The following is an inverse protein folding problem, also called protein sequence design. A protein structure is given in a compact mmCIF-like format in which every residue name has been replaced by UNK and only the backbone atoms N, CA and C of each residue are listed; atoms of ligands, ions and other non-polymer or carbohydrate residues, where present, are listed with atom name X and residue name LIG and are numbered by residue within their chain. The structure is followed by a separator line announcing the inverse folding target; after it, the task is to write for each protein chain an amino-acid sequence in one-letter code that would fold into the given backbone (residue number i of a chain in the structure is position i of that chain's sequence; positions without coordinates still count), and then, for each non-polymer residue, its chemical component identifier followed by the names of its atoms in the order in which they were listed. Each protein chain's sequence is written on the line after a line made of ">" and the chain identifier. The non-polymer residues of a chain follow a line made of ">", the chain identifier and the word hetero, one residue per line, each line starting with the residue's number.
data_IF_199542380884
#
_entry.id   IF_199542380884
#
_cell.length_a   1.000
_cell.length_b   1.000
_cell.length_c   1.000
_cell.angle_alpha   90.00
_cell.angle_beta   90.00
_cell.angle_gamma   90.00
#
_symmetry.space_group_name_H-M   'P 1'
#
loop_
_entity.id
_entity.type
_entity.pdbx_description
1 polymer ?
#
# COMPACT_ATOMS: atom_id res chain seq x y z
N UNK A 1 -11.06 -2.45 7.41
CA UNK A 1 -12.72 -1.89 7.54
C UNK A 1 -12.82 -1.80 8.99
N UNK A 2 -12.26 -2.34 10.05
CA UNK A 2 -12.77 -1.98 11.73
C UNK A 2 -11.87 -1.15 12.03
N UNK A 3 -10.73 -0.45 11.72
CA UNK A 3 -10.05 0.25 12.34
C UNK A 3 -10.58 1.72 11.24
N UNK A 4 -10.87 1.59 9.89
CA UNK A 4 -11.62 3.00 9.48
C UNK A 4 -12.80 3.21 10.31
N UNK A 5 -13.93 2.31 10.23
CA UNK A 5 -14.72 2.79 11.29
C UNK A 5 -14.50 3.62 12.14
N UNK A 6 -13.69 3.02 13.26
CA UNK A 6 -12.93 3.37 14.06
C UNK A 6 -12.52 5.04 14.10
N UNK A 7 -11.77 4.98 12.93
CA UNK A 7 -11.04 6.30 12.87
C UNK A 7 -12.32 7.60 12.12
N UNK A 8 -13.16 7.18 11.71
CA UNK A 8 -14.56 7.92 11.53
C UNK A 8 -15.22 8.60 13.19
N UNK A 9 -14.54 7.93 13.96
CA UNK A 9 -15.40 8.37 15.09
C UNK A 9 -14.87 9.73 15.96
N UNK A 10 -15.69 10.45 15.83
CA UNK A 10 -15.44 11.85 16.54
C UNK A 10 -15.02 12.01 17.65
N UNK A 11 -14.20 13.07 18.27
CA UNK A 11 -13.73 12.96 19.34
C UNK A 11 -14.60 13.11 20.54
N UNK A 12 -14.22 12.46 21.96
CA UNK A 12 -15.00 12.02 22.72
C UNK A 12 -13.58 12.62 23.90
N UNK A 13 -14.61 12.34 25.47
CA UNK A 13 -14.19 13.17 26.40
C UNK A 13 -12.44 12.49 26.53
N UNK A 14 -12.22 11.31 26.23
CA UNK A 14 -11.43 10.42 26.36
C UNK A 14 -10.45 10.33 25.55
N UNK A 15 -10.61 11.12 24.40
CA UNK A 15 -9.91 11.09 23.17
C UNK A 15 -10.35 12.48 22.25
N UNK A 16 -9.40 13.62 22.80
CA UNK A 16 -9.86 14.95 22.57
C UNK A 16 -9.23 15.02 21.22
N UNK A 17 -7.95 14.73 20.53
CA UNK A 17 -7.70 14.47 18.79
C UNK A 17 -8.45 13.45 18.20
N UNK A 18 -9.87 12.83 18.51
CA UNK A 18 -10.31 11.35 18.13
C UNK A 18 -8.85 10.20 17.72
N UNK A 19 -9.86 9.63 16.72
CA UNK A 19 -9.14 7.81 16.43
C UNK A 19 -8.05 8.22 15.11
N UNK A 20 -7.82 9.56 14.63
CA UNK A 20 -7.45 9.70 13.42
C UNK A 20 -5.74 8.97 13.70
N UNK A 21 -5.31 8.79 14.59
CA UNK A 21 -3.45 7.95 14.99
C UNK A 21 -3.78 6.91 15.17
N UNK A 22 -4.94 5.87 14.91
CA UNK A 22 -5.17 4.78 15.05
C UNK A 22 -5.55 4.37 14.07
N UNK A 23 -5.69 4.95 12.42
CA UNK A 23 -5.73 4.74 11.27
C UNK A 23 -4.18 4.67 10.83
N UNK A 24 -3.25 5.51 11.22
CA UNK A 24 -1.80 5.55 10.88
C UNK A 24 -0.83 4.24 11.64
N UNK A 25 -1.51 4.10 12.95
CA UNK A 25 -1.07 2.79 13.59
C UNK A 25 -1.59 1.56 12.75
N UNK A 26 -2.79 1.53 12.43
CA UNK A 26 -2.80 0.35 11.51
C UNK A 26 -2.53 0.22 10.65
N UNK A 27 -1.56 0.86 9.45
CA UNK A 27 -1.14 1.24 8.27
C UNK A 27 0.19 1.14 8.61
N UNK A 28 1.02 1.22 9.58
CA UNK A 28 1.92 0.55 10.29
C UNK A 28 2.11 -0.91 10.43
N UNK A 29 1.08 -1.21 11.26
CA UNK A 29 1.26 -2.99 11.32
C UNK A 29 1.01 -3.59 10.15
N UNK A 30 -0.01 -3.18 9.09
CA UNK A 30 -0.08 -3.61 8.09
C UNK A 30 1.16 -3.63 6.97
N UNK A 31 1.80 -2.36 7.13
CA UNK A 31 2.88 -2.11 5.88
C UNK A 31 3.83 -3.04 6.48
N UNK A 32 3.92 -3.58 8.06
CA UNK A 32 4.97 -4.50 8.25
C UNK A 32 4.59 -5.69 8.47
N UNK A 33 3.39 -6.25 8.22
CA UNK A 33 3.33 -7.75 7.91
C UNK A 33 3.25 -7.65 6.52
N UNK A 34 3.17 -6.75 5.69
CA UNK A 34 3.23 -7.02 3.89
C UNK A 34 4.76 -7.08 3.97
N UNK A 35 5.70 -6.67 4.73
CA UNK A 35 7.20 -6.51 4.21
C UNK A 35 7.56 -8.06 4.94
N UNK A 36 7.47 -8.72 5.95
CA UNK A 36 7.51 -9.90 6.42
C UNK A 36 6.65 -11.09 5.21
N UNK A 37 5.88 -10.43 4.81
CA UNK A 37 4.96 -11.87 3.97
C UNK A 37 6.36 -11.49 2.47
N UNK A 38 6.34 -10.30 1.86
CA UNK A 38 7.18 -9.78 0.96
C UNK A 38 8.55 -10.82 0.56
N UNK A 39 9.08 -10.80 2.16
CA UNK A 39 10.08 -11.42 2.17
C UNK A 39 10.18 -12.51 2.53
N UNK A 40 9.28 -13.30 2.78
CA UNK A 40 8.77 -14.41 2.75
C UNK A 40 8.47 -15.17 1.29
N UNK A 41 7.39 -14.64 0.87
CA UNK A 41 7.67 -14.72 -0.75
C UNK A 41 9.07 -14.74 -1.40
N UNK A 42 9.79 -13.65 -1.56
CA UNK A 42 10.88 -13.60 -1.97
C UNK A 42 11.93 -14.73 -1.77
N UNK A 43 12.03 -15.03 -0.64
CA UNK A 43 13.05 -16.90 -0.19
C UNK A 43 12.41 -18.28 -0.75
N UNK A 44 11.05 -17.47 -0.53
CA UNK A 44 10.09 -19.04 -1.34
C UNK A 44 10.59 -18.76 -3.08
N UNK A 45 10.14 -17.95 -3.93
CA UNK A 45 11.10 -17.97 -4.92
C UNK A 45 12.39 -18.27 -5.52
N UNK A 46 13.06 -17.99 -4.63
CA UNK A 46 14.45 -18.50 -5.03
C UNK A 46 14.97 -19.76 -4.52
N UNK A 47 13.75 -20.56 -3.76
CA UNK A 47 13.94 -22.19 -3.31
C UNK A 47 12.91 -22.92 -4.51
N UNK A 48 12.31 -22.23 -5.60
CA UNK A 48 11.44 -23.29 -6.11
C UNK A 48 12.48 -23.07 -7.57
N UNK A 49 13.41 -21.69 -7.94
CA UNK A 49 14.41 -21.45 -9.04
C UNK A 49 15.27 -22.62 -8.56
N UNK A 50 15.84 -23.13 -7.73
CA UNK A 50 16.65 -24.30 -7.75
C UNK A 50 15.71 -25.56 -7.72
N UNK A 51 14.52 -25.91 -6.87
CA UNK A 51 13.86 -26.72 -7.35
C UNK A 51 12.32 -27.08 -7.22
N UNK A 52 12.29 -26.98 -8.95
CA UNK A 52 11.01 -26.69 -9.42
C UNK A 52 9.99 -27.77 -8.92
N UNK A 53 9.13 -27.18 -8.18
CA UNK A 53 7.85 -27.86 -7.26
C UNK A 53 6.56 -27.93 -8.21
N UNK A 54 5.85 -28.95 -8.24
CA UNK A 54 4.96 -29.14 -9.50
C UNK A 54 3.71 -27.81 -8.74
N UNK A 55 3.09 -26.53 -8.73
CA UNK A 55 2.53 -25.77 -8.56
C UNK A 55 1.55 -26.20 -8.99
N UNK A 56 0.49 -25.98 -7.96
CA UNK A 56 -1.23 -26.35 -8.30
C UNK A 56 -1.65 -25.03 -9.22
N UNK A 57 -1.87 -25.49 -10.48
CA UNK A 57 -2.12 -24.57 -11.40
C UNK A 57 -3.35 -24.03 -11.50
N UNK A 58 -4.42 -24.79 -11.14
CA UNK A 58 -5.55 -24.89 -10.63
C UNK A 58 -6.06 -24.08 -9.74
N UNK A 59 -5.30 -24.14 -8.09
CA UNK A 59 -5.44 -23.06 -7.11
C UNK A 59 -5.36 -21.53 -7.08
N UNK A 60 -3.16 -21.72 -8.12
CA UNK A 60 -2.91 -20.68 -8.16
C UNK A 60 -4.00 -19.40 -9.65
N UNK A 61 -4.28 -19.99 -10.40
CA UNK A 61 -5.57 -19.97 -11.26
C UNK A 61 -6.76 -18.76 -10.53
N UNK A 62 -6.89 -19.82 -9.67
CA UNK A 62 -9.19 -19.54 -8.98
C UNK A 62 -8.44 -17.96 -8.07
N UNK A 63 -7.69 -18.24 -7.37
CA UNK A 63 -7.00 -17.16 -6.51
C UNK A 63 -6.52 -15.89 -7.31
N UNK A 64 -6.22 -16.04 -8.03
CA UNK A 64 -5.78 -14.55 -9.17
C UNK A 64 -6.95 -14.15 -9.53
N UNK A 65 -8.04 -15.01 -10.58
CA UNK A 65 -9.35 -14.47 -10.23
C UNK A 65 -9.90 -13.71 -9.73
N UNK A 66 -10.20 -14.38 -8.77
CA UNK A 66 -10.79 -13.44 -7.70
C UNK A 66 -10.48 -12.28 -7.17
N UNK A 67 -8.56 -12.50 -7.16
CA UNK A 67 -8.01 -11.14 -6.79
C UNK A 67 -8.24 -10.26 -7.62
N UNK A 68 -8.48 -10.67 -8.80
CA UNK A 68 -8.62 -9.66 -10.18
C UNK A 68 -10.14 -8.86 -10.16
N UNK A 69 -11.55 -9.91 -9.76
CA UNK A 69 -12.30 -9.79 -9.94
C UNK A 69 -12.67 -8.72 -8.78
N UNK A 70 -11.80 -8.62 -7.72
CA UNK A 70 -11.70 -7.69 -6.68
C UNK A 70 -11.47 -6.66 -7.03
N UNK A 71 -10.36 -6.40 -7.49
CA UNK A 71 -9.01 -5.28 -7.89
C UNK A 71 -10.42 -4.55 -8.78
N UNK A 72 -10.55 -4.80 -9.82
CA UNK A 72 -11.83 -4.49 -11.06
C UNK A 72 -12.66 -3.73 -10.25
N UNK A 73 -13.41 -4.06 -9.55
CA UNK A 73 -14.91 -4.17 -8.86
C UNK A 73 -14.56 -2.43 -8.37
N UNK A 74 -13.84 -2.78 -7.23
CA UNK A 74 -12.41 -1.52 -6.63
C UNK A 74 -12.64 -0.80 -7.52
N UNK A 75 -11.43 -1.00 -8.47
CA UNK A 75 -11.52 0.18 -9.65
C UNK A 75 -12.27 0.97 -10.54
N UNK A 76 -13.57 0.40 -10.73
CA UNK A 76 -14.88 0.60 -11.16
C UNK A 76 -15.65 1.42 -10.42
N UNK A 77 -15.81 1.37 -8.89
CA UNK A 77 -16.30 2.12 -7.72
C UNK A 77 -15.41 3.44 -7.56
N UNK A 78 -14.75 3.25 -7.54
CA UNK A 78 -13.56 4.43 -7.54
C UNK A 78 -13.00 5.53 -8.81
N UNK A 79 -13.80 4.65 -10.17
CA UNK A 79 -13.05 5.46 -11.23
C UNK A 79 -13.94 6.85 -11.92
N UNK A 80 -15.62 7.07 -11.13
CA UNK A 80 -15.68 8.38 -10.80
C UNK A 80 -15.34 9.48 -10.08
N UNK A 81 -14.86 9.05 -8.94
CA UNK A 81 -14.66 9.73 -8.18
C UNK A 81 -13.19 10.42 -7.83
N UNK A 82 -12.20 9.83 -9.18
CA UNK A 82 -10.95 9.83 -9.48
C UNK A 82 -10.32 11.28 -9.50
N UNK A 83 -11.27 11.64 -10.64
CA UNK A 83 -11.33 13.07 -10.86
C UNK A 83 -11.65 14.14 -9.80
N UNK A 84 -12.43 13.89 -8.50
CA UNK A 84 -12.47 15.01 -7.84
C UNK A 84 -11.47 15.30 -6.74
N UNK A 85 -10.43 14.36 -6.76
CA UNK A 85 -9.26 14.93 -5.43
C UNK A 85 -8.08 13.85 -5.70
N UNK A 86 -7.14 14.48 -5.61
CA UNK A 86 -5.73 13.83 -6.10
C UNK A 86 -5.51 12.76 -5.08
N UNK A 87 -6.30 12.86 -3.35
CA UNK A 87 -6.22 11.47 -3.05
C UNK A 87 -7.02 10.23 -3.56
N UNK A 88 -7.53 10.26 -4.16
CA UNK A 88 -8.90 9.23 -4.54
C UNK A 88 -7.69 8.95 -5.99
N UNK A 89 -7.26 9.79 -7.14
CA UNK A 89 -6.88 9.47 -8.02
C UNK A 89 -5.36 8.70 -8.16
N UNK A 90 -4.80 8.90 -6.80
CA UNK A 90 -3.17 8.02 -6.19
C UNK A 90 -3.82 6.44 -5.69
N UNK A 91 -5.49 6.48 -5.12
CA UNK A 91 -5.72 5.15 -4.85
C UNK A 91 -6.18 4.43 -5.84
N UNK A 92 -6.70 5.33 -6.99
CA UNK A 92 -7.15 4.38 -8.14
C UNK A 92 -6.11 3.81 -9.22
N UNK A 93 -4.95 4.72 -9.41
CA UNK A 93 -3.62 4.38 -10.10
C UNK A 93 -3.29 3.02 -8.99
N UNK A 94 -3.66 3.08 -7.67
CA UNK A 94 -2.96 2.31 -7.39
C UNK A 94 -3.53 0.72 -8.07
N UNK A 95 -5.10 0.78 -7.40
CA UNK A 95 -5.30 -0.26 -7.89
C UNK A 95 -5.72 -0.69 -9.06
N UNK A 96 -5.64 -0.15 -10.19
CA UNK A 96 -4.90 -0.14 -11.48
C UNK A 96 -3.81 -0.84 -11.36
N UNK A 97 -2.70 -0.67 -11.18
CA UNK A 97 -1.17 -1.45 -10.47
C UNK A 97 -1.25 -2.77 -10.34
N UNK A 98 -2.50 -2.91 -9.28
CA UNK A 98 -2.92 -4.19 -8.43
C UNK A 98 -3.72 -4.93 -10.10
N UNK A 99 -4.32 -4.56 -10.57
CA UNK A 99 -4.93 -5.28 -11.53
C UNK A 99 -4.17 -5.59 -12.66
N UNK A 100 -2.98 -4.75 -12.87
CA UNK A 100 -2.44 -5.30 -14.18
C UNK A 100 -1.33 -5.64 -13.25
N UNK A 101 -0.95 -6.37 -12.29
CA UNK A 101 -0.34 -7.26 -11.60
C UNK A 101 -0.95 -8.74 -11.38
N UNK A 102 -2.48 -8.70 -11.12
CA UNK A 102 -3.41 -9.88 -11.50
C UNK A 102 -3.55 -10.48 -12.66
N UNK A 103 -3.16 -9.77 -13.54
CA UNK A 103 -3.19 -10.22 -14.79
C UNK A 103 -2.02 -11.16 -15.68
N UNK A 104 -0.87 -9.87 -14.88
CA UNK A 104 0.54 -10.79 -14.72
C UNK A 104 0.70 -12.28 -14.45
N UNK A 105 -0.10 -12.66 -13.03
CA UNK A 105 0.16 -13.53 -12.62
C UNK A 105 -1.13 -14.64 -13.24
N UNK A 106 -2.29 -13.94 -13.59
CA UNK A 106 -2.92 -15.40 -14.67
C UNK A 106 -2.13 -15.77 -16.36
N UNK A 107 -1.03 -14.42 -16.47
CA UNK A 107 -0.77 -15.01 -17.76
C UNK A 107 0.48 -16.09 -17.52
N UNK A 108 1.26 -16.21 -16.40
CA UNK A 108 2.20 -16.99 -15.77
C UNK A 108 1.37 -18.38 -15.78
N UNK A 109 0.22 -18.27 -15.28
CA UNK A 109 -0.74 -19.49 -14.62
C UNK A 109 -0.94 -20.24 -15.67
N UNK A 110 -1.38 -19.24 -16.79
CA UNK A 110 -1.89 -19.84 -18.30
C UNK A 110 -0.63 -20.58 -19.04
N UNK A 111 0.36 -19.66 -18.49
CA UNK A 111 1.94 -20.19 -19.50
C UNK A 111 2.40 -21.71 -18.79
N UNK A 112 2.58 -21.70 -17.93
CA UNK A 112 2.99 -22.79 -16.86
C UNK A 112 1.90 -23.96 -17.12
N UNK A 113 0.41 -24.05 -17.54
CA UNK A 113 -0.46 -24.74 -17.71
C UNK A 113 -0.19 -25.33 -18.72
N UNK A 114 -0.26 -24.72 -20.36
CA UNK A 114 0.22 -25.46 -21.53
C UNK A 114 0.96 -25.81 -21.74
N UNK A 115 2.47 -24.72 -21.28
CA UNK A 115 3.97 -24.88 -21.73
C UNK A 115 4.84 -25.58 -20.74
N UNK A 116 4.53 -25.70 -19.49
CA UNK A 116 5.41 -26.53 -18.47
C UNK A 116 6.28 -25.44 -18.05
N UNK A 117 6.22 -24.26 -18.14
CA UNK A 117 7.21 -23.60 -18.12
C UNK A 117 7.49 -22.80 -16.55
N UNK A 118 7.62 -23.83 -15.75
CA UNK A 118 7.80 -23.73 -14.19
C UNK A 118 8.38 -22.63 -13.66
N UNK A 119 9.80 -22.09 -14.46
CA UNK A 119 10.79 -21.12 -14.02
C UNK A 119 9.52 -19.46 -14.12
N UNK A 120 8.69 -19.36 -15.03
CA UNK A 120 7.95 -18.31 -15.01
C UNK A 120 7.53 -17.68 -13.27
N UNK A 121 7.19 -18.83 -12.60
CA UNK A 121 6.37 -18.35 -11.31
C UNK A 121 7.24 -18.01 -10.19
N UNK A 122 8.89 -18.50 -10.10
CA UNK A 122 9.43 -17.76 -9.54
C UNK A 122 9.97 -16.17 -9.39
N UNK A 123 10.25 -16.11 -11.19
CA UNK A 123 10.34 -14.62 -11.78
C UNK A 123 9.33 -13.62 -11.21
N UNK A 124 7.59 -14.27 -11.50
CA UNK A 124 6.79 -13.24 -11.06
C UNK A 124 6.29 -13.02 -9.71
N UNK A 125 6.80 -13.87 -8.92
CA UNK A 125 6.94 -13.90 -7.76
C UNK A 125 8.09 -12.88 -6.88
N UNK A 126 9.16 -12.97 -7.81
CA UNK A 126 10.17 -12.34 -7.24
C UNK A 126 9.80 -10.58 -7.21
N UNK A 127 9.41 -10.46 -8.67
CA UNK A 127 8.95 -9.24 -9.04
C UNK A 127 7.91 -8.56 -8.35
N UNK A 128 7.24 -8.97 -8.21
CA UNK A 128 5.91 -8.97 -7.24
C UNK A 128 6.09 -8.40 -5.11
N UNK A 129 7.10 -9.54 -5.16
CA UNK A 129 7.46 -9.15 -3.60
C UNK A 129 8.16 -8.48 -3.32
N UNK A 130 9.05 -7.64 -4.85
CA UNK A 130 10.33 -6.60 -4.43
C UNK A 130 9.30 -5.21 -4.73
N UNK A 131 8.41 -5.41 -5.66
CA UNK A 131 7.47 -4.13 -5.88
C UNK A 131 6.11 -4.44 -3.86
N UNK A 132 5.99 -4.84 -3.48
CA UNK A 132 5.25 -4.84 -2.26
C UNK A 132 6.44 -4.27 -1.35
N UNK A 133 7.48 -5.03 -1.05
CA UNK A 133 8.59 -4.51 -0.71
C UNK A 133 8.87 -3.19 -0.91
N UNK A 134 9.11 -2.23 -1.89
CA UNK A 134 9.72 -1.03 -1.64
C UNK A 134 7.65 -0.60 -1.46
N UNK A 135 6.90 -0.42 -1.38
CA UNK A 135 5.66 -0.02 -1.56
C UNK A 135 5.51 0.38 0.87
N UNK A 136 5.64 -1.22 0.85
CA UNK A 136 5.56 -1.28 1.89
C UNK A 136 6.53 -0.47 2.94
N UNK A 137 7.90 -0.11 2.70
CA UNK A 137 8.85 0.79 2.95
C UNK A 137 8.44 2.04 2.98
N UNK A 138 7.78 2.18 2.18
CA UNK A 138 7.09 3.90 1.32
C UNK A 138 6.38 4.38 3.24
N UNK A 139 5.38 3.23 2.93
CA UNK A 139 4.07 3.60 3.98
C UNK A 139 4.80 3.61 5.62
N UNK A 140 5.64 2.43 5.66
CA UNK A 140 6.19 2.18 6.94
C UNK A 140 7.20 3.75 7.41
N UNK A 141 7.95 4.26 6.71
CA UNK A 141 8.56 5.18 6.88
C UNK A 141 7.25 6.43 7.10
N UNK A 142 6.63 6.78 6.41
CA UNK A 142 5.41 7.79 6.67
C UNK A 142 4.97 7.65 8.12
N UNK A 143 4.90 6.55 7.98
CA UNK A 143 3.80 6.05 9.37
C UNK A 143 4.57 6.45 10.45
N UNK A 144 5.95 5.96 10.58
CA UNK A 144 6.53 5.75 11.84
C UNK A 144 6.90 7.60 12.02
N UNK A 145 7.26 8.49 10.89
CA UNK A 145 7.47 10.02 10.97
C UNK A 145 6.57 10.43 11.39
N UNK A 146 4.73 9.99 10.99
CA UNK A 146 4.03 10.61 11.94
C UNK A 146 3.63 10.87 13.24
N UNK A 147 3.98 8.94 14.14
CA UNK A 147 3.83 8.73 14.94
C UNK A 147 4.73 8.98 16.00
N UNK A 148 6.29 9.08 15.63
CA UNK A 148 7.00 10.02 16.45
C UNK A 148 6.95 11.64 16.14
N UNK A 149 5.90 12.27 15.88
CA UNK A 149 5.30 13.74 15.88
C UNK A 149 6.51 14.57 15.12
N UNK A 150 7.02 13.73 13.78
CA UNK A 150 7.71 14.64 12.76
C UNK A 150 7.08 15.43 12.47
N UNK A 151 7.83 16.83 12.07
CA UNK A 151 6.99 17.97 11.51
C UNK A 151 6.80 17.55 9.98
N UNK A 152 5.69 18.47 9.72
CA UNK A 152 5.41 18.49 8.39
C UNK A 152 6.45 18.89 7.47
N UNK A 153 6.32 18.32 6.02
CA UNK A 153 7.38 18.94 5.33
C UNK A 153 6.99 20.60 4.44
N UNK A 154 7.10 21.72 5.47
CA UNK A 154 6.78 22.61 5.09
C UNK A 154 7.86 23.47 5.02
N UNK A 155 7.69 24.75 4.36
CA UNK A 155 8.23 26.27 4.41
C UNK A 155 8.34 26.60 5.48
N UNK A 156 9.58 26.40 6.11
CA UNK A 156 9.33 27.35 7.57
C UNK A 156 9.81 28.87 7.21
N UNK A 157 10.89 28.93 6.65
CA UNK A 157 10.91 30.30 6.69
C UNK A 157 9.58 31.15 6.00
N UNK A 158 8.75 30.61 4.98
CA UNK A 158 7.59 31.32 4.34
C UNK A 158 6.19 31.67 5.86
N UNK A 159 6.76 30.21 6.42
CA UNK A 159 5.69 30.52 7.22
C UNK A 159 5.94 31.56 8.36
N UNK A 160 7.25 31.66 9.06
CA UNK A 160 7.91 32.44 9.98
C UNK A 160 7.77 33.94 9.24
N UNK A 161 7.21 34.12 7.78
CA UNK A 161 7.57 35.29 7.11
C UNK A 161 6.33 35.74 7.35
N UNK A 162 5.62 34.74 6.65
CA UNK A 162 3.63 34.99 6.81
C UNK A 162 3.05 35.36 8.28
N UNK A 163 3.65 34.74 9.50
CA UNK A 163 3.61 34.73 10.96
C UNK A 163 4.17 36.63 11.75
N UNK A 164 5.20 36.67 11.02
CA UNK A 164 6.31 38.06 11.08
C UNK A 164 4.96 39.51 10.47
N UNK A 165 4.66 38.95 9.73
CA UNK A 165 3.35 39.88 8.84
C UNK A 165 2.45 40.15 9.58
N UNK A 166 2.16 39.61 10.55
CA UNK A 166 0.76 40.06 11.85
C UNK A 166 1.26 40.69 12.44
N UNK A 167 0.28 41.82 12.53
CA UNK A 167 0.56 43.11 13.05
C UNK A 167 0.51 42.63 14.71
N UNK A 168 1.31 43.22 15.47
CA UNK A 168 1.44 42.88 16.97
C UNK A 168 2.45 41.74 17.27
N UNK A 169 2.96 41.08 16.32
CA UNK A 169 4.14 40.25 16.39
C UNK A 169 5.78 40.80 16.29
N UNK A 170 6.11 40.53 17.24
CA UNK A 170 7.19 40.93 17.33
C UNK A 170 9.08 40.03 16.89
N UNK A 171 8.55 38.46 17.99
CA UNK A 171 9.45 37.81 16.93
C UNK A 171 8.94 36.30 16.94
N UNK A 172 9.58 35.76 16.45
CA UNK A 172 9.08 34.03 16.60
C UNK A 172 10.07 33.52 16.84
N UNK A 173 10.14 32.31 17.81
CA UNK A 173 11.49 31.28 18.80
C UNK A 173 10.80 29.71 18.46
N UNK A 174 11.87 28.65 18.79
CA UNK A 174 11.42 27.38 19.09
C UNK A 174 11.42 27.25 20.08
#
# INVERSE_FOLDING_TARGET
>A
YGAQKMAQKEANEKHTYGYQRLEILSAFINSFILIILSLFLAAEAFKRFNSPEKINSHLMLTVAVIGLLANLFSTLLLRQEADESLNIKSSYLHLLSDTLSSISVIIGAVLIRFFGIYWIDPVITLVISIYILIEAIIVIKKAAAILIQSAPTIDYEKMEQEIKAIEGVKDVHH
#
